data_IF_732078566805
#
_entry.id   IF_732078566805
#
_cell.length_a   1.000
_cell.length_b   1.000
_cell.length_c   1.000
_cell.angle_alpha   90.00
_cell.angle_beta   90.00
_cell.angle_gamma   90.00
#
_symmetry.space_group_name_H-M   'P 1'
#
loop_
_entity.id
_entity.type
_entity.pdbx_description
1 polymer ?
#
# COMPACT_ATOMS: atom_id res chain seq x y z
N UNK A 1 -14.46 51.13 56.90
CA UNK A 1 -15.32 51.53 56.57
C UNK A 1 -15.52 51.26 55.30
N UNK A 2 -17.19 50.79 54.42
CA UNK A 2 -18.08 49.76 55.21
C UNK A 2 -18.18 48.61 54.77
N UNK A 3 -18.65 47.25 55.38
CA UNK A 3 -19.62 46.92 56.09
C UNK A 3 -20.28 45.42 55.35
N UNK A 4 -20.96 44.52 56.19
CA UNK A 4 -21.31 43.43 55.72
C UNK A 4 -22.72 43.91 55.10
N UNK A 5 -22.76 42.38 54.20
CA UNK A 5 -24.49 41.97 54.01
C UNK A 5 -24.30 40.47 53.87
N UNK A 6 -24.49 39.59 55.35
CA UNK A 6 -24.66 38.42 55.18
C UNK A 6 -26.41 38.01 54.80
N UNK A 7 -26.68 37.51 54.31
CA UNK A 7 -28.34 36.60 54.26
C UNK A 7 -27.82 35.24 53.84
N UNK A 8 -27.48 34.27 54.41
CA UNK A 8 -28.35 33.33 55.16
C UNK A 8 -29.09 31.89 54.19
N UNK A 9 -28.34 30.97 55.03
CA UNK A 9 -29.17 29.83 54.83
C UNK A 9 -30.06 29.17 54.10
N UNK A 10 -29.65 28.02 53.18
CA UNK A 10 -30.65 27.08 52.96
C UNK A 10 -29.45 25.69 52.77
N UNK A 11 -29.71 24.37 53.83
CA UNK A 11 -29.28 23.48 53.77
C UNK A 11 -29.36 22.03 53.06
N UNK A 12 -28.38 21.09 52.64
CA UNK A 12 -29.08 20.14 52.01
C UNK A 12 -27.20 19.07 51.27
N UNK A 13 -27.13 18.21 52.18
CA UNK A 13 -26.66 16.96 52.04
C UNK A 13 -26.52 16.65 50.76
N UNK A 14 -25.22 15.90 50.10
CA UNK A 14 -25.20 14.78 48.84
C UNK A 14 -23.45 15.04 48.26
N UNK A 15 -22.87 14.07 48.74
CA UNK A 15 -21.28 13.71 48.12
C UNK A 15 -22.04 12.50 47.38
N UNK A 16 -21.89 13.44 45.69
CA UNK A 16 -21.82 12.29 45.17
C UNK A 16 -20.37 11.55 44.68
N UNK A 17 -20.19 10.39 45.22
CA UNK A 17 -19.41 9.47 44.85
C UNK A 17 -20.04 9.25 43.32
N UNK A 18 -19.17 9.68 42.63
CA UNK A 18 -19.14 9.27 40.76
C UNK A 18 -18.22 8.02 40.75
N UNK A 19 -18.74 6.67 40.98
CA UNK A 19 -18.24 5.81 40.76
C UNK A 19 -18.20 5.67 38.88
N UNK A 20 -17.32 5.61 38.16
CA UNK A 20 -16.61 5.90 37.01
C UNK A 20 -16.52 4.33 36.75
N UNK A 21 -16.63 3.44 36.34
CA UNK A 21 -16.48 2.55 36.23
C UNK A 21 -15.47 2.48 35.03
N UNK A 22 -14.75 2.61 34.98
CA UNK A 22 -13.52 2.99 34.02
C UNK A 22 -13.58 1.35 33.37
N UNK A 23 -14.42 0.84 32.66
CA UNK A 23 -13.93 -0.36 31.40
C UNK A 23 -12.52 -0.72 30.64
N UNK A 24 -11.57 -0.71 31.98
CA UNK A 24 -10.53 -0.79 31.62
C UNK A 24 -10.25 -2.51 30.42
N UNK A 25 -11.07 -2.65 29.82
CA UNK A 25 -10.82 -3.74 28.25
C UNK A 25 -10.25 -2.91 27.55
N UNK A 26 -9.24 -2.64 27.21
CA UNK A 26 -8.81 -2.57 26.70
C UNK A 26 -8.69 -3.49 25.54
N UNK A 27 -9.23 -3.49 24.27
CA UNK A 27 -9.24 -4.94 23.09
C UNK A 27 -8.24 -5.77 22.88
N UNK A 28 -7.81 -6.61 22.85
CA UNK A 28 -7.19 -7.28 23.23
C UNK A 28 -6.27 -7.98 21.92
N UNK A 29 -4.99 -7.15 21.73
CA UNK A 29 -4.13 -7.01 20.21
C UNK A 29 -4.12 -8.26 19.48
N UNK A 30 -5.16 -8.04 18.59
CA UNK A 30 -5.45 -9.21 17.42
C UNK A 30 -3.64 -9.62 17.47
N UNK A 31 -3.36 -10.61 17.04
CA UNK A 31 -1.59 -10.80 17.31
C UNK A 31 -1.64 -10.67 15.48
N UNK A 32 -1.12 -9.64 14.93
CA UNK A 32 -1.04 -9.45 13.79
C UNK A 32 -0.08 -11.09 13.07
N UNK A 33 -0.70 -11.28 12.03
CA UNK A 33 0.04 -12.79 12.08
C UNK A 33 1.10 -12.52 11.65
N UNK A 34 2.13 -13.17 11.91
CA UNK A 34 3.47 -13.14 11.01
C UNK A 34 3.91 -13.46 9.83
N UNK A 35 4.68 -12.74 9.54
CA UNK A 35 4.80 -12.69 7.58
C UNK A 35 4.86 -14.31 7.45
N UNK A 36 5.97 -15.22 7.68
CA UNK A 36 5.46 -16.87 7.98
C UNK A 36 4.86 -17.19 8.18
N UNK A 37 3.55 -16.99 8.66
CA UNK A 37 2.25 -17.32 9.03
C UNK A 37 1.58 -17.07 7.39
N UNK A 38 1.54 -15.96 7.22
CA UNK A 38 0.53 -15.05 6.59
C UNK A 38 0.77 -16.00 5.22
N UNK A 39 2.25 -16.09 4.83
CA UNK A 39 2.97 -16.76 3.18
C UNK A 39 2.53 -17.69 3.37
N UNK A 40 2.69 -19.26 4.15
CA UNK A 40 1.57 -19.99 4.21
C UNK A 40 0.10 -20.07 3.90
N UNK A 41 0.39 -19.88 4.80
CA UNK A 41 -1.70 -19.52 4.80
C UNK A 41 -2.11 -19.08 3.05
N UNK A 42 -1.03 -18.28 2.42
CA UNK A 42 -1.01 -17.61 1.08
C UNK A 42 -1.10 -19.08 0.34
N UNK A 43 0.30 -20.06 0.43
CA UNK A 43 0.72 -20.67 -0.23
C UNK A 43 -0.67 -22.11 -0.22
N UNK A 44 -1.44 -22.02 0.70
CA UNK A 44 -2.34 -22.82 0.69
C UNK A 44 -3.55 -22.60 0.05
N UNK A 45 -4.05 -21.39 -0.13
CA UNK A 45 -5.41 -21.00 -0.43
C UNK A 45 -4.62 -20.84 -2.40
N UNK A 46 -3.57 -20.57 -2.46
CA UNK A 46 -2.89 -20.51 -3.88
C UNK A 46 -3.26 -21.99 -4.57
N UNK A 47 -2.89 -23.20 -3.37
CA UNK A 47 -2.95 -24.68 -3.91
C UNK A 47 -4.32 -24.60 -3.82
N UNK A 48 -5.43 -24.54 -3.00
CA UNK A 48 -6.37 -24.56 -2.64
C UNK A 48 -7.55 -24.47 -3.86
N UNK A 49 -7.07 -23.55 -4.28
CA UNK A 49 -7.44 -22.69 -5.34
C UNK A 49 -7.32 -23.54 -7.29
N UNK A 50 -6.36 -23.86 -7.37
CA UNK A 50 -5.46 -23.70 -8.37
C UNK A 50 -6.02 -23.48 -9.50
N UNK A 51 -5.61 -21.60 -9.46
CA UNK A 51 -5.83 -20.99 -10.59
C UNK A 51 -4.54 -20.91 -11.63
N UNK A 52 -4.90 -21.53 -12.16
CA UNK A 52 -3.85 -22.12 -13.80
C UNK A 52 -3.12 -20.35 -13.75
N UNK A 53 -3.80 -19.37 -13.94
CA UNK A 53 -3.23 -18.02 -14.55
C UNK A 53 -2.03 -17.40 -13.47
N UNK A 54 -2.10 -18.10 -12.19
CA UNK A 54 -0.95 -17.96 -11.34
C UNK A 54 0.44 -18.56 -11.69
N UNK A 55 1.09 -17.82 -11.85
CA UNK A 55 2.36 -18.62 -12.60
C UNK A 55 3.62 -18.22 -12.17
N UNK A 56 3.70 -17.35 -10.61
CA UNK A 56 4.38 -17.10 -9.97
C UNK A 56 4.32 -17.33 -8.73
N UNK A 57 4.76 -17.70 -7.28
CA UNK A 57 4.46 -18.24 -6.33
C UNK A 57 5.56 -18.36 -5.28
N UNK A 58 6.56 -17.70 -5.75
CA UNK A 58 8.51 -17.36 -4.98
C UNK A 58 7.76 -16.14 -3.50
N UNK A 59 8.20 -16.60 -2.69
CA UNK A 59 7.87 -15.84 -1.25
C UNK A 59 8.00 -14.61 -1.21
N UNK A 60 9.39 -14.16 -2.10
CA UNK A 60 9.72 -12.73 -2.28
C UNK A 60 8.56 -11.99 -3.17
N UNK A 61 8.11 -12.54 -4.12
CA UNK A 61 7.19 -11.93 -4.75
C UNK A 61 5.66 -11.83 -4.22
N UNK A 62 5.56 -12.57 -3.33
CA UNK A 62 4.13 -13.32 -2.65
C UNK A 62 4.26 -12.39 -1.62
N UNK A 63 5.03 -11.87 -1.20
CA UNK A 63 5.32 -11.20 -0.17
C UNK A 63 5.09 -9.56 -0.10
N UNK A 64 5.33 -8.98 -1.33
CA UNK A 64 4.45 -7.87 -1.79
C UNK A 64 3.29 -7.49 -1.59
N UNK A 65 2.42 -8.32 -1.89
CA UNK A 65 0.64 -8.39 -2.10
C UNK A 65 0.54 -8.57 -0.89
N UNK A 66 1.07 -9.52 0.58
CA UNK A 66 0.90 -9.25 1.54
C UNK A 66 0.99 -8.10 2.49
N UNK A 67 2.24 -6.98 1.97
CA UNK A 67 2.35 -5.85 2.78
C UNK A 67 1.39 -4.96 2.14
N UNK A 68 0.72 -4.83 0.61
CA UNK A 68 0.08 -4.12 0.00
C UNK A 68 -1.31 -4.17 0.90
N UNK A 69 -1.51 -5.33 1.71
CA UNK A 69 -2.59 -5.84 2.50
C UNK A 69 -2.95 -5.84 3.69
N UNK A 70 -1.15 -5.30 4.51
CA UNK A 70 -1.44 -5.47 6.42
C UNK A 70 -1.04 -6.52 6.42
N UNK A 71 -1.16 -8.08 5.87
CA UNK A 71 -1.30 -9.09 5.88
C UNK A 71 -2.29 -10.25 5.97
N UNK A 72 -3.40 -9.64 5.16
CA UNK A 72 -4.65 -10.31 5.05
C UNK A 72 -4.42 -11.14 4.12
N UNK A 73 -4.38 -12.19 4.49
CA UNK A 73 -4.01 -13.18 3.35
C UNK A 73 -5.03 -13.74 2.42
N UNK A 74 -6.28 -13.03 2.69
CA UNK A 74 -7.95 -13.37 1.42
C UNK A 74 -7.50 -11.89 0.49
N UNK A 75 -7.23 -11.18 0.82
CA UNK A 75 -7.43 -9.65 0.06
C UNK A 75 -5.87 -10.01 -0.89
N UNK A 76 -4.96 -10.80 -0.17
CA UNK A 76 -4.04 -10.80 -0.62
C UNK A 76 -3.84 -11.46 -1.84
N UNK A 77 -4.25 -12.52 -2.21
CA UNK A 77 -5.05 -13.93 -2.82
C UNK A 77 -5.81 -13.08 -3.95
N UNK A 78 -6.74 -12.02 -3.64
CA UNK A 78 -7.50 -11.48 -4.47
C UNK A 78 -6.84 -10.44 -5.20
N UNK A 79 -5.97 -9.89 -4.54
CA UNK A 79 -5.07 -9.08 -5.60
C UNK A 79 -4.18 -9.32 -6.50
N UNK A 80 -3.72 -10.61 -5.43
CA UNK A 80 -2.40 -11.46 -6.87
C UNK A 80 -3.76 -11.97 -8.11
N UNK A 81 -4.62 -12.10 -8.36
CA UNK A 81 -5.42 -13.37 -8.73
C UNK A 81 -5.67 -11.92 -9.77
N UNK A 82 -6.29 -10.55 -9.51
CA UNK A 82 -6.10 -9.18 -10.25
C UNK A 82 -5.17 -9.14 -11.04
N UNK A 83 -3.94 -9.27 -10.19
CA UNK A 83 -2.13 -8.97 -11.26
C UNK A 83 -2.45 -9.79 -12.23
N UNK A 84 -2.45 -10.94 -12.35
CA UNK A 84 -2.48 -11.96 -13.53
C UNK A 84 -3.58 -11.75 -14.30
N UNK A 85 -4.66 -11.42 -13.86
CA UNK A 85 -5.91 -11.32 -14.80
C UNK A 85 -5.39 -10.02 -15.49
N UNK A 86 -4.91 -8.77 -14.91
CA UNK A 86 -4.69 -7.45 -15.44
C UNK A 86 -3.46 -7.95 -16.81
N UNK A 87 -2.30 -8.40 -16.07
CA UNK A 87 -1.37 -8.98 -17.29
C UNK A 87 -2.08 -9.64 -18.79
N UNK A 88 -2.73 -11.00 -17.89
CA UNK A 88 -3.42 -11.54 -19.25
C UNK A 88 -4.50 -10.97 -20.48
N UNK A 89 -5.69 -9.89 -19.43
CA UNK A 89 -6.06 -8.86 -20.02
C UNK A 89 -5.48 -7.39 -21.10
N UNK A 90 -4.39 -7.59 -20.79
CA UNK A 90 -3.26 -6.18 -21.96
C UNK A 90 -2.13 -6.76 -22.36
N UNK A 91 -2.18 -7.90 -22.94
CA UNK A 91 -0.95 -8.19 -23.02
C UNK A 91 0.47 -7.30 -24.19
N UNK A 92 -0.37 -6.16 -24.80
CA UNK A 92 0.55 -5.27 -25.65
C UNK A 92 1.55 -4.40 -24.35
N UNK A 93 0.84 -4.56 -22.80
CA UNK A 93 1.88 -3.56 -21.97
C UNK A 93 2.76 -4.54 -21.36
N UNK A 94 2.73 -5.69 -21.65
CA UNK A 94 3.44 -7.01 -20.66
C UNK A 94 4.58 -7.90 -21.53
N UNK A 95 4.08 -7.41 -23.16
CA UNK A 95 5.08 -8.07 -23.93
C UNK A 95 6.20 -7.75 -24.07
N UNK A 96 7.29 -8.65 -24.42
CA UNK A 96 8.42 -8.09 -24.33
C UNK A 96 9.00 -6.99 -23.54
N UNK A 97 8.69 -7.09 -22.26
CA UNK A 97 8.48 -5.63 -21.35
C UNK A 97 10.01 -5.72 -20.77
N UNK A 98 10.94 -4.92 -21.29
CA UNK A 98 12.05 -5.00 -20.60
C UNK A 98 13.10 -3.33 -21.32
N UNK A 99 13.98 -3.53 -20.32
CA UNK A 99 14.80 -2.12 -20.54
C UNK A 99 15.61 -2.15 -21.49
N UNK A 100 15.49 -3.16 -22.35
CA UNK A 100 15.92 -3.08 -23.59
C UNK A 100 16.04 -2.84 -25.02
N UNK A 101 14.51 -2.47 -24.75
CA UNK A 101 13.77 -1.56 -25.68
C UNK A 101 13.70 -0.76 -26.14
N UNK A 102 14.54 -0.34 -27.04
CA UNK A 102 15.23 1.62 -27.48
C UNK A 102 14.02 2.44 -26.80
N UNK A 103 12.76 2.55 -27.15
CA UNK A 103 11.77 3.24 -26.96
C UNK A 103 11.49 3.32 -25.32
N UNK A 104 11.25 2.17 -24.71
CA UNK A 104 11.38 2.41 -23.40
C UNK A 104 12.72 2.86 -22.50
N UNK A 105 13.73 2.70 -23.21
CA UNK A 105 14.87 3.03 -22.60
C UNK A 105 15.19 4.65 -23.04
N UNK A 106 14.79 5.34 -24.19
CA UNK A 106 14.93 6.92 -24.59
C UNK A 106 13.60 7.22 -23.31
N UNK A 107 12.32 6.77 -23.42
CA UNK A 107 11.06 7.31 -22.51
C UNK A 107 12.00 7.39 -20.90
N UNK A 108 12.85 6.34 -20.63
CA UNK A 108 13.38 6.57 -19.17
C UNK A 108 13.90 7.29 -18.84
N UNK A 109 14.78 7.71 -20.01
CA UNK A 109 16.46 8.63 -20.14
C UNK A 109 15.49 10.30 -20.26
N UNK A 110 14.87 10.28 -20.83
CA UNK A 110 13.57 11.69 -20.72
C UNK A 110 12.89 11.79 -19.43
N UNK A 111 12.94 10.83 -18.35
CA UNK A 111 12.20 10.66 -17.42
C UNK A 111 11.10 10.59 -17.35
N UNK A 112 10.55 9.23 -17.91
CA UNK A 112 9.16 9.43 -18.12
C UNK A 112 8.92 7.61 -17.72
N UNK A 113 8.39 7.40 -16.18
CA UNK A 113 8.48 8.10 -15.31
C UNK A 113 10.30 8.87 -14.93
N UNK A 114 10.13 9.74 -14.16
CA UNK A 114 11.39 9.82 -13.44
C UNK A 114 11.00 10.00 -11.62
N UNK A 115 12.00 9.40 -11.10
CA UNK A 115 11.73 8.47 -10.12
C UNK A 115 12.33 10.03 -8.89
N UNK A 116 12.30 10.71 -8.20
CA UNK A 116 12.73 11.57 -7.40
C UNK A 116 13.97 10.59 -6.25
N UNK A 117 14.88 10.99 -6.01
CA UNK A 117 16.02 10.28 -5.26
C UNK A 117 15.72 10.59 -3.65
N UNK A 118 14.48 11.53 -3.39
CA UNK A 118 14.18 12.14 -1.91
C UNK A 118 13.00 11.29 -2.17
N UNK A 119 12.40 10.97 -0.87
CA UNK A 119 11.22 10.24 -0.31
C UNK A 119 10.41 11.19 0.32
N UNK A 120 9.21 11.09 0.40
CA UNK A 120 8.27 12.29 1.10
C UNK A 120 8.56 12.38 2.65
N UNK A 121 8.05 12.91 3.30
CA UNK A 121 7.78 13.01 4.94
C UNK A 121 7.27 11.30 5.13
N UNK A 122 6.51 10.75 4.51
CA UNK A 122 6.17 9.12 5.41
C UNK A 122 6.96 8.19 4.21
N UNK A 123 8.71 8.65 3.75
CA UNK A 123 9.27 7.83 3.24
C UNK A 123 8.35 7.38 2.26
N UNK A 124 7.18 7.41 1.36
CA UNK A 124 6.81 7.16 -0.01
C UNK A 124 8.00 7.62 -1.19
N UNK A 125 8.20 6.66 -1.95
CA UNK A 125 8.80 7.12 -3.10
C UNK A 125 8.02 8.07 -4.05
N UNK A 126 8.62 9.16 -4.64
CA UNK A 126 8.02 10.05 -5.30
C UNK A 126 8.53 9.78 -7.32
N UNK A 127 7.17 9.44 -8.10
CA UNK A 127 7.15 9.60 -8.95
C UNK A 127 6.63 10.82 -9.65
N UNK A 128 7.43 11.57 -10.89
CA UNK A 128 6.99 12.48 -11.45
C UNK A 128 6.92 12.36 -13.08
N UNK A 129 5.75 12.88 -13.61
CA UNK A 129 5.87 13.15 -15.07
C UNK A 129 5.74 14.44 -15.60
N UNK A 130 6.47 15.04 -16.50
CA UNK A 130 6.55 16.41 -16.92
C UNK A 130 6.41 16.06 -18.23
N UNK A 131 5.03 16.17 -18.63
CA UNK A 131 4.24 16.26 -19.90
C UNK A 131 5.00 17.04 -21.15
N UNK A 132 5.13 18.15 -19.98
CA UNK A 132 6.05 19.66 -20.93
C UNK A 132 7.07 19.06 -22.15
N UNK A 133 7.49 18.10 -21.48
CA UNK A 133 8.79 17.19 -22.25
C UNK A 133 8.30 16.68 -23.32
N UNK A 134 7.35 16.27 -23.42
CA UNK A 134 6.33 14.89 -24.21
C UNK A 134 6.26 15.16 -25.75
N UNK A 135 6.85 15.08 -26.46
CA UNK A 135 6.87 14.71 -27.74
C UNK A 135 5.91 13.40 -28.38
N UNK A 136 4.69 13.59 -29.01
CA UNK A 136 4.12 12.06 -29.32
C UNK A 136 5.31 11.61 -30.34
N UNK A 137 5.94 12.29 -31.26
CA UNK A 137 6.35 12.30 -32.34
C UNK A 137 7.69 10.98 -32.20
N UNK A 138 8.25 10.81 -30.65
CA UNK A 138 9.27 9.88 -30.08
C UNK A 138 8.82 8.67 -29.66
N UNK A 139 7.67 8.72 -28.73
CA UNK A 139 7.29 7.46 -28.50
C UNK A 139 6.12 7.51 -27.83
N UNK A 140 5.23 6.36 -28.33
CA UNK A 140 3.30 6.63 -27.65
C UNK A 140 3.25 6.56 -26.16
N UNK A 141 2.02 6.83 -25.71
CA UNK A 141 1.63 6.59 -24.45
C UNK A 141 1.92 5.55 -24.03
N UNK A 142 1.89 4.56 -24.93
CA UNK A 142 2.11 2.82 -24.77
C UNK A 142 3.46 2.97 -23.99
N UNK A 143 3.82 3.48 -24.65
CA UNK A 143 5.53 3.61 -24.16
C UNK A 143 5.88 4.32 -22.90
N UNK A 144 5.30 4.96 -22.96
CA UNK A 144 5.59 5.75 -21.04
C UNK A 144 4.82 4.61 -20.21
N UNK A 145 3.71 3.78 -20.91
CA UNK A 145 2.88 3.19 -19.61
C UNK A 145 3.65 1.93 -19.33
N UNK A 146 4.44 1.59 -20.07
CA UNK A 146 5.42 0.35 -20.06
C UNK A 146 6.72 0.34 -19.55
N UNK A 147 7.04 2.20 -19.77
CA UNK A 147 8.59 2.10 -18.61
C UNK A 147 7.70 2.77 -17.44
N UNK A 148 6.80 3.71 -17.05
CA UNK A 148 6.18 2.94 -15.91
C UNK A 148 5.73 1.90 -14.78
N UNK A 149 5.23 0.87 -15.63
CA UNK A 149 5.75 -0.79 -15.22
C UNK A 149 6.69 -0.79 -14.97
N UNK A 150 8.00 -0.86 -15.62
CA UNK A 150 9.58 -1.36 -15.34
C UNK A 150 9.68 -0.62 -14.09
N UNK A 151 9.33 0.48 -14.18
CA UNK A 151 9.80 0.85 -13.12
C UNK A 151 9.08 0.93 -11.53
N UNK A 152 8.04 0.56 -11.74
CA UNK A 152 7.16 0.28 -10.14
C UNK A 152 7.70 -1.82 -9.92
N UNK A 153 7.89 -2.06 -10.89
CA UNK A 153 9.09 -3.77 -10.96
C UNK A 153 10.10 -3.52 -10.07
N UNK A 154 10.54 -2.48 -10.67
CA UNK A 154 11.82 -2.62 -9.97
C UNK A 154 11.83 -1.53 -8.58
N UNK A 155 11.04 -0.50 -8.17
CA UNK A 155 10.64 0.10 -6.83
C UNK A 155 10.23 -0.96 -5.97
N UNK A 156 9.81 -1.62 -6.47
CA UNK A 156 8.99 -2.98 -5.17
C UNK A 156 9.87 -4.50 -4.96
N UNK A 157 11.08 -4.12 -5.61
CA UNK A 157 12.37 -4.78 -5.02
C UNK A 157 12.27 -4.55 -3.74
N UNK A 158 12.68 -2.98 -3.21
CA UNK A 158 12.65 -2.36 -1.88
C UNK A 158 11.83 -2.79 -1.09
N UNK A 159 11.51 -3.68 -0.18
CA UNK A 159 10.91 -3.95 1.09
C UNK A 159 10.05 -2.82 1.59
N UNK A 160 10.52 -1.67 1.64
CA UNK A 160 9.61 -0.31 1.99
C UNK A 160 8.85 0.64 1.17
N UNK A 161 8.61 -0.26 0.10
CA UNK A 161 8.10 0.33 -1.24
C UNK A 161 6.55 -0.43 -1.14
N UNK A 162 7.04 -1.67 -0.48
CA UNK A 162 5.65 -2.80 -0.69
C UNK A 162 4.17 -2.71 0.19
#
# INVERSE_FOLDING_TARGET
MAEFAEVSSMVGFGSRSSSSYFDDSSPARIATPTKENALKSLHDIIRSNNNPDITCTENEFLSRFLFARKMNVEESYALLCNYFAYRKRNPELFHNLSTSDPLIKQALYDGFPGVLPNKDRKGRTILVFFCNNWEDNNYSLEVIYRSLILSLERLLDEVHNQ
#
